data_IF_274696424413
#
_entry.id   IF_274696424413
#
_cell.length_a   1.000
_cell.length_b   1.000
_cell.length_c   1.000
_cell.angle_alpha   90.00
_cell.angle_beta   90.00
_cell.angle_gamma   90.00
#
_symmetry.space_group_name_H-M   'P 1'
#
loop_
_entity.id
_entity.type
_entity.pdbx_description
1 polymer ?
#
# COMPACT_ATOMS: atom_id res chain seq x y z
N UNK A 1 -72.60 -37.61 3.53
CA UNK A 1 -71.76 -38.33 4.28
C UNK A 1 -70.58 -37.48 4.42
N UNK A 2 -70.63 -36.87 5.69
CA UNK A 2 -69.66 -36.21 6.57
C UNK A 2 -67.96 -36.34 5.90
N UNK A 3 -67.50 -34.87 5.53
CA UNK A 3 -65.97 -34.46 5.53
C UNK A 3 -64.89 -34.96 6.63
N UNK A 4 -63.48 -35.64 6.69
CA UNK A 4 -63.02 -35.33 7.42
C UNK A 4 -61.48 -35.37 6.85
N UNK A 5 -60.93 -34.51 6.69
CA UNK A 5 -59.58 -33.76 6.29
C UNK A 5 -58.82 -34.20 7.48
N UNK A 6 -57.97 -34.81 6.82
CA UNK A 6 -56.38 -35.23 8.25
C UNK A 6 -55.73 -34.57 8.17
N UNK A 7 -55.78 -33.85 9.29
CA UNK A 7 -54.40 -32.95 9.72
C UNK A 7 -53.55 -33.94 10.65
N UNK A 8 -52.13 -33.82 9.82
CA UNK A 8 -51.58 -34.28 10.62
C UNK A 8 -50.18 -33.35 11.30
N UNK A 9 -50.73 -33.40 12.63
CA UNK A 9 -49.78 -32.99 14.16
C UNK A 9 -48.72 -34.19 14.15
N UNK A 10 -47.17 -33.14 13.68
CA UNK A 10 -46.09 -33.90 14.32
C UNK A 10 -45.46 -33.12 15.33
N UNK A 11 -45.36 -33.56 16.44
CA UNK A 11 -45.13 -33.29 17.61
C UNK A 11 -43.85 -33.91 17.95
N UNK A 12 -42.31 -33.48 18.22
CA UNK A 12 -41.27 -33.74 19.24
C UNK A 12 -40.10 -33.44 18.59
N UNK A 13 -38.72 -33.44 18.45
CA UNK A 13 -38.52 -33.03 20.35
C UNK A 13 -37.41 -31.88 20.59
N UNK A 14 -37.58 -31.16 21.65
CA UNK A 14 -36.83 -29.90 22.02
C UNK A 14 -35.15 -30.28 21.76
N UNK A 15 -34.59 -30.68 20.96
CA UNK A 15 -32.99 -31.03 20.99
C UNK A 15 -32.21 -30.06 21.30
N UNK A 16 -31.68 -29.04 22.65
CA UNK A 16 -31.29 -28.23 22.64
C UNK A 16 -29.69 -28.62 22.39
N UNK A 17 -29.56 -28.35 21.25
CA UNK A 17 -28.08 -27.86 20.74
C UNK A 17 -27.84 -26.54 20.94
N UNK A 18 -27.24 -26.36 21.98
CA UNK A 18 -26.25 -25.12 22.13
C UNK A 18 -25.98 -25.23 20.46
N UNK A 19 -26.24 -23.93 19.87
CA UNK A 19 -26.27 -23.61 18.65
C UNK A 19 -24.65 -23.20 20.02
N UNK A 20 -23.67 -23.29 19.66
CA UNK A 20 -22.21 -22.36 19.78
C UNK A 20 -22.45 -21.87 18.89
N UNK A 21 -22.83 -20.57 18.62
CA UNK A 21 -22.65 -19.30 18.04
C UNK A 21 -21.07 -18.80 18.04
N UNK A 22 -20.24 -19.62 17.23
CA UNK A 22 -19.19 -18.93 17.29
C UNK A 22 -19.48 -17.53 17.34
N UNK A 23 -19.02 -16.60 18.92
CA UNK A 23 -18.99 -15.71 19.04
C UNK A 23 -18.55 -14.83 17.41
N UNK A 24 -19.49 -13.89 17.09
CA UNK A 24 -19.13 -13.45 15.26
C UNK A 24 -18.18 -12.88 15.25
N UNK A 25 -16.63 -13.15 14.79
CA UNK A 25 -15.65 -12.68 15.30
C UNK A 25 -16.07 -11.19 14.82
N UNK A 26 -15.21 -10.26 15.11
CA UNK A 26 -15.44 -8.67 14.95
C UNK A 26 -14.80 -8.97 13.55
N UNK A 27 -15.26 -8.40 12.45
CA UNK A 27 -14.42 -8.19 11.49
C UNK A 27 -12.97 -7.55 11.76
N UNK A 28 -11.87 -8.43 11.46
CA UNK A 28 -10.58 -8.02 11.39
C UNK A 28 -9.80 -8.26 12.66
N UNK A 29 -10.34 -9.64 13.47
CA UNK A 29 -9.91 -9.75 14.38
C UNK A 29 -8.80 -10.84 14.00
N UNK A 30 -8.31 -10.98 12.75
CA UNK A 30 -7.40 -11.78 12.16
C UNK A 30 -7.40 -11.97 10.82
N UNK A 31 -6.13 -12.40 10.52
CA UNK A 31 -6.17 -12.68 8.70
C UNK A 31 -7.25 -13.38 7.84
N UNK A 32 -7.66 -14.43 8.78
CA UNK A 32 -8.76 -15.03 8.23
C UNK A 32 -10.70 -13.87 8.15
N UNK A 33 -10.62 -13.36 8.72
CA UNK A 33 -11.45 -12.59 8.65
C UNK A 33 -11.41 -10.77 9.05
N UNK A 34 -9.89 -10.36 8.02
CA UNK A 34 -9.17 -9.23 8.08
C UNK A 34 -10.20 -8.24 6.99
N UNK A 35 -10.56 -7.32 7.28
CA UNK A 35 -11.41 -6.40 6.48
C UNK A 35 -10.99 -5.59 5.33
N UNK A 36 -11.23 -6.18 4.50
CA UNK A 36 -10.91 -5.71 3.17
C UNK A 36 -11.07 -4.38 2.49
N UNK A 37 -9.94 -3.37 2.13
CA UNK A 37 -9.45 -2.39 1.57
C UNK A 37 -10.26 -2.10 -0.13
N UNK A 38 -11.04 -1.70 -0.35
CA UNK A 38 -11.38 -2.19 -2.31
C UNK A 38 -11.02 -1.40 -2.86
N UNK A 39 -10.26 -0.20 -2.81
CA UNK A 39 -9.82 0.65 -3.45
C UNK A 39 -8.86 1.90 -2.63
N UNK A 40 -7.86 2.33 -3.68
CA UNK A 40 -7.28 3.47 -2.92
C UNK A 40 -7.54 4.59 -3.90
N UNK A 41 -7.26 6.05 -2.80
CA UNK A 41 -7.31 6.23 -1.88
C UNK A 41 -8.38 5.74 -0.40
N UNK A 42 -7.71 5.32 0.52
CA UNK A 42 -8.78 5.07 1.77
C UNK A 42 -8.59 5.58 2.80
N UNK A 43 -9.98 6.09 3.29
CA UNK A 43 -9.37 6.09 5.02
C UNK A 43 -10.58 5.57 5.46
N UNK A 44 -10.13 4.75 6.96
CA UNK A 44 -10.98 3.89 7.57
C UNK A 44 -10.59 4.14 8.76
N UNK A 45 -11.75 3.92 9.82
CA UNK A 45 -12.18 3.79 10.78
C UNK A 45 -12.17 2.59 11.80
N UNK A 46 -11.41 2.60 13.02
CA UNK A 46 -11.98 1.13 13.78
C UNK A 46 -11.28 1.30 15.12
N UNK A 47 -11.54 0.55 16.16
CA UNK A 47 -11.32 0.51 17.39
C UNK A 47 -11.16 -0.65 18.42
N UNK A 48 -9.63 -0.77 18.71
CA UNK A 48 -9.15 -2.16 18.88
C UNK A 48 -9.76 -2.41 20.54
N UNK A 49 -10.45 -1.48 21.15
CA UNK A 49 -10.85 -1.98 22.54
C UNK A 49 -11.58 -3.34 22.85
N UNK A 50 -12.06 -4.22 21.78
CA UNK A 50 -13.07 -5.53 21.76
C UNK A 50 -12.29 -6.39 21.50
N UNK A 51 -11.22 -6.61 20.46
CA UNK A 51 -10.35 -7.28 19.93
C UNK A 51 -9.59 -7.97 20.55
N UNK A 52 -8.79 -8.98 20.20
CA UNK A 52 -7.85 -10.05 20.49
C UNK A 52 -6.65 -9.49 20.51
N UNK A 53 -5.47 -9.62 21.62
CA UNK A 53 -4.02 -9.48 21.26
C UNK A 53 -3.40 -11.32 20.23
N UNK A 54 -3.55 -10.69 19.03
CA UNK A 54 -3.47 -11.94 18.43
C UNK A 54 -1.58 -11.92 17.63
N UNK A 55 -0.93 -10.14 17.65
CA UNK A 55 -0.07 -10.37 17.10
C UNK A 55 0.84 -9.18 17.78
N UNK A 56 2.20 -9.48 17.67
CA UNK A 56 3.44 -8.11 18.07
C UNK A 56 4.33 -8.94 17.54
N UNK A 57 4.83 -7.57 16.76
CA UNK A 57 5.99 -7.36 16.30
C UNK A 57 6.70 -6.23 17.02
N UNK A 58 8.56 -6.94 16.99
CA UNK A 58 9.18 -5.83 17.31
C UNK A 58 10.03 -4.40 16.09
N UNK A 59 9.58 -3.32 16.68
CA UNK A 59 9.90 -2.40 15.40
C UNK A 59 10.03 -1.03 16.35
N UNK A 60 11.17 -0.52 16.82
CA UNK A 60 11.82 -1.55 17.29
C UNK A 60 11.92 -1.87 18.46
N UNK A 61 11.05 -1.75 19.28
CA UNK A 61 10.81 -1.84 20.84
C UNK A 61 10.10 -3.46 20.97
N UNK A 62 10.82 -4.24 22.14
CA UNK A 62 9.69 -5.70 22.18
C UNK A 62 9.14 -5.43 23.21
N UNK A 63 8.33 -4.77 23.56
CA UNK A 63 7.00 -4.62 24.31
C UNK A 63 6.17 -5.87 24.09
N UNK A 64 5.25 -5.95 24.72
CA UNK A 64 4.06 -6.95 24.60
C UNK A 64 3.15 -6.66 23.52
N UNK A 65 3.37 -5.92 23.03
CA UNK A 65 2.01 -5.75 21.92
C UNK A 65 0.24 -5.40 22.91
N UNK A 66 -0.51 -4.92 22.03
CA UNK A 66 -1.68 -4.61 22.49
C UNK A 66 -2.80 -5.39 21.99
N UNK A 67 -4.34 -5.15 22.32
CA UNK A 67 -5.02 -5.12 21.31
C UNK A 67 -5.18 -4.63 19.64
N UNK A 68 -5.38 -5.77 18.80
CA UNK A 68 -5.29 -5.46 17.25
C UNK A 68 -6.32 -5.68 16.50
N UNK A 69 -6.14 -5.05 15.04
CA UNK A 69 -7.20 -5.14 14.34
C UNK A 69 -6.18 -5.20 12.73
N UNK A 70 -6.85 -6.44 12.12
CA UNK A 70 -6.45 -6.65 10.60
C UNK A 70 -6.99 -6.02 9.45
N UNK A 71 -6.90 -5.09 8.41
CA UNK A 71 -6.90 -5.07 7.37
C UNK A 71 -6.23 -5.75 6.10
N UNK A 72 -7.22 -6.22 4.88
CA UNK A 72 -6.78 -6.67 3.85
C UNK A 72 -6.76 -6.16 2.57
N UNK A 73 -5.49 -6.04 2.02
CA UNK A 73 -5.49 -5.38 0.59
C UNK A 73 -4.75 -5.89 -0.71
N UNK A 74 -5.32 -6.30 -1.67
CA UNK A 74 -4.69 -6.56 -2.77
C UNK A 74 -4.49 -5.48 -3.52
N UNK A 75 -3.49 -5.33 -4.01
CA UNK A 75 -3.24 -4.63 -5.56
C UNK A 75 -3.42 -5.32 -6.28
N UNK A 76 -3.95 -4.64 -7.54
CA UNK A 76 -4.18 -5.15 -9.41
C UNK A 76 -2.74 -4.46 -10.14
N UNK A 77 -2.16 -3.62 -9.20
CA UNK A 77 -0.47 -3.92 -10.53
C UNK A 77 0.45 -3.56 -9.27
N UNK A 78 1.81 -3.49 -9.34
CA UNK A 78 2.77 -3.37 -8.47
C UNK A 78 2.31 -1.66 -7.91
N UNK A 79 2.48 -1.01 -7.08
CA UNK A 79 2.41 0.13 -6.22
C UNK A 79 3.35 0.32 -4.89
N UNK A 80 3.42 1.34 -4.91
CA UNK A 80 3.95 1.99 -3.49
C UNK A 80 2.96 2.43 -2.26
N UNK A 81 2.47 1.91 -0.90
CA UNK A 81 1.74 2.48 0.03
C UNK A 81 2.22 3.30 0.65
N UNK A 82 1.57 4.36 1.20
CA UNK A 82 1.73 5.19 2.12
C UNK A 82 0.72 4.69 3.42
N UNK A 83 0.42 5.01 4.62
CA UNK A 83 0.00 4.27 5.90
C UNK A 83 0.33 5.23 7.03
N UNK A 84 -1.01 5.89 7.55
CA UNK A 84 -0.88 6.64 8.50
C UNK A 84 -1.99 6.40 9.45
N UNK A 85 -1.74 6.25 10.65
CA UNK A 85 -2.54 6.26 11.94
C UNK A 85 -2.53 8.02 12.88
N UNK A 86 -1.85 8.91 11.85
CA UNK A 86 -1.96 9.97 12.43
C UNK A 86 -2.88 11.18 12.46
N UNK A 87 -4.08 10.63 11.77
CA UNK A 87 -5.74 10.88 11.98
C UNK A 87 -5.67 11.30 12.97
N UNK A 88 -6.57 12.68 13.02
CA UNK A 88 -7.20 13.51 14.90
C UNK A 88 -8.44 12.44 15.46
N UNK A 89 -8.63 11.17 14.56
CA UNK A 89 -9.39 10.27 15.07
C UNK A 89 -8.77 9.15 16.16
N UNK A 90 -7.53 9.26 16.01
CA UNK A 90 -6.68 8.36 17.01
C UNK A 90 -6.04 8.91 18.43
N UNK A 91 -6.68 7.79 19.03
CA UNK A 91 -6.39 8.29 20.41
C UNK A 91 -5.69 7.60 21.41
N UNK A 92 -4.57 6.52 20.85
CA UNK A 92 -3.87 5.88 21.88
C UNK A 92 -2.40 5.33 21.34
N UNK A 93 -1.23 5.06 21.90
CA UNK A 93 -0.16 4.92 21.75
C UNK A 93 -0.22 3.89 20.28
N UNK A 94 0.41 3.68 19.12
CA UNK A 94 -0.45 3.01 18.15
C UNK A 94 1.35 1.96 18.04
N UNK A 95 0.88 0.76 17.33
CA UNK A 95 1.77 -0.28 16.37
C UNK A 95 1.25 -0.36 15.40
N UNK A 96 2.00 -0.39 13.84
CA UNK A 96 1.74 -0.77 12.80
C UNK A 96 2.54 -1.86 12.33
N UNK A 97 2.04 -2.48 11.65
CA UNK A 97 3.05 -3.75 10.84
C UNK A 97 2.11 -4.12 9.44
N UNK A 98 2.79 -4.77 8.78
CA UNK A 98 1.78 -5.15 7.24
C UNK A 98 2.85 -7.05 7.00
N UNK A 99 2.03 -7.78 7.07
CA UNK A 99 2.46 -8.90 6.30
C UNK A 99 1.88 -8.88 4.83
N UNK A 100 3.17 -9.84 4.04
CA UNK A 100 2.63 -10.30 2.75
C UNK A 100 2.29 -12.02 3.10
N UNK A 101 1.35 -12.15 2.08
CA UNK A 101 0.25 -12.91 2.19
C UNK A 101 -0.26 -14.48 3.46
N UNK A 102 0.62 -13.91 4.42
CA UNK A 102 0.15 -14.45 5.64
C UNK A 102 0.78 -13.81 7.35
N UNK A 103 -0.42 -13.60 7.75
CA UNK A 103 -0.29 -12.95 9.34
C UNK A 103 0.88 -14.04 9.91
N UNK A 104 1.94 -13.19 10.92
CA UNK A 104 2.87 -13.82 11.52
C UNK A 104 4.13 -14.45 11.16
N UNK A 105 4.38 -13.96 9.88
CA UNK A 105 5.09 -14.02 9.15
C UNK A 105 6.27 -12.81 8.97
N UNK A 106 7.47 -12.73 8.87
CA UNK A 106 8.42 -11.87 8.80
C UNK A 106 7.79 -10.51 8.15
N UNK A 107 7.12 -9.10 9.14
CA UNK A 107 6.32 -8.14 8.52
C UNK A 107 7.46 -7.42 7.40
N UNK A 108 6.52 -7.03 6.56
CA UNK A 108 7.38 -6.31 5.25
C UNK A 108 7.26 -4.54 5.56
N UNK A 109 7.12 -4.00 6.57
CA UNK A 109 7.07 -3.05 7.13
C UNK A 109 6.48 -3.28 8.42
N UNK A 110 7.24 -2.42 8.83
CA UNK A 110 6.69 -2.06 10.48
C UNK A 110 7.27 -0.85 11.04
N UNK A 111 6.23 -0.16 11.89
CA UNK A 111 6.56 1.26 12.57
C UNK A 111 6.07 1.19 14.13
N UNK A 112 6.08 1.96 14.93
CA UNK A 112 5.82 2.01 16.50
C UNK A 112 5.48 3.56 16.46
N UNK A 113 6.54 4.26 16.46
CA UNK A 113 6.57 5.72 16.68
C UNK A 113 7.32 6.48 15.51
N UNK A 114 5.92 7.88 15.12
CA UNK A 114 6.48 8.20 13.96
C UNK A 114 5.67 9.84 14.22
N UNK A 115 4.97 9.83 14.34
CA UNK A 115 4.31 11.35 14.43
C UNK A 115 3.32 11.50 16.19
N UNK A 116 2.63 12.18 16.30
CA UNK A 116 1.44 12.59 17.20
C UNK A 116 0.73 13.54 16.75
N UNK A 117 -0.84 13.62 17.21
CA UNK A 117 -1.49 14.49 17.24
C UNK A 117 -2.32 15.35 18.20
N UNK A 118 -3.57 15.81 18.16
CA UNK A 118 -4.15 16.62 19.79
C UNK A 118 -4.78 15.83 20.64
N UNK A 119 -4.91 14.43 20.54
CA UNK A 119 -5.30 13.52 20.96
C UNK A 119 -3.96 12.50 21.99
N UNK A 120 -3.28 12.15 21.54
CA UNK A 120 -1.89 11.16 21.55
C UNK A 120 -0.62 11.44 20.77
N UNK A 121 0.67 11.36 21.64
CA UNK A 121 1.74 11.12 20.90
C UNK A 121 1.78 9.66 20.60
N UNK A 122 3.01 9.31 19.92
CA UNK A 122 3.64 7.76 19.93
C UNK A 122 2.39 6.93 18.69
N UNK A 123 2.17 7.96 17.86
CA UNK A 123 1.75 6.87 16.43
C UNK A 123 2.19 6.50 15.39
N UNK A 124 1.84 5.33 14.96
CA UNK A 124 2.82 5.03 14.03
C UNK A 124 2.29 5.32 12.49
N UNK A 125 3.26 5.39 11.86
CA UNK A 125 3.04 5.51 10.07
C UNK A 125 4.12 5.08 8.93
N UNK A 126 3.88 4.60 8.10
CA UNK A 126 4.64 3.30 6.71
C UNK A 126 4.86 4.17 5.80
N UNK A 127 5.66 4.98 5.40
CA UNK A 127 6.05 5.34 4.14
C UNK A 127 6.70 4.60 3.17
N UNK A 128 6.58 4.62 1.71
CA UNK A 128 7.33 4.33 0.45
C UNK A 128 7.33 2.44 0.85
N UNK A 129 5.92 1.84 1.58
CA UNK A 129 5.66 0.41 1.60
C UNK A 129 5.79 -0.63 -0.51
N UNK A 130 6.60 -0.99 -0.43
CA UNK A 130 6.92 -1.64 -1.86
C UNK A 130 5.07 -2.71 -1.80
N UNK A 131 4.49 -2.96 -2.83
CA UNK A 131 3.46 -4.39 -2.54
C UNK A 131 3.35 -4.06 -4.45
N UNK A 132 3.01 -5.84 -4.24
CA UNK A 132 3.08 -6.38 -5.88
C UNK A 132 1.63 -6.89 -6.43
N UNK A 133 1.04 -7.28 -7.15
CA UNK A 133 -0.06 -7.39 -7.87
C UNK A 133 0.10 -8.95 -7.60
N UNK A 134 -0.93 -9.60 -7.18
CA UNK A 134 -1.04 -10.79 -6.75
C UNK A 134 -0.96 -11.86 -5.39
N UNK A 135 -0.44 -10.48 -5.10
CA UNK A 135 -0.31 -10.91 -3.34
C UNK A 135 -1.66 -10.11 -2.57
N UNK A 136 -2.06 -10.57 -1.10
CA UNK A 136 -2.91 -9.78 -0.52
C UNK A 136 -1.92 -9.76 0.71
N UNK A 137 -2.20 -8.50 0.88
CA UNK A 137 -1.50 -8.01 2.17
C UNK A 137 -1.85 -7.55 3.67
N UNK A 138 -1.51 -8.05 4.59
CA UNK A 138 -2.49 -7.82 6.20
C UNK A 138 -1.91 -6.84 6.94
N UNK A 139 -2.48 -5.26 6.84
CA UNK A 139 -2.07 -4.73 7.49
C UNK A 139 -2.49 -4.56 8.71
N UNK A 140 -1.81 -4.91 10.41
CA UNK A 140 -2.59 -5.26 11.49
C UNK A 140 -2.35 -3.55 12.22
N UNK A 141 -3.15 -3.15 13.10
CA UNK A 141 -3.15 -1.88 13.60
C UNK A 141 -3.35 -2.46 14.75
N UNK A 142 -2.31 -2.19 15.64
CA UNK A 142 -2.06 -2.39 17.50
C UNK A 142 -2.02 -1.79 18.37
N UNK A 143 -1.75 -2.37 19.69
CA UNK A 143 -1.48 -0.95 20.83
C UNK A 143 -0.06 -1.20 20.90
N UNK A 144 0.61 -0.20 21.43
CA UNK A 144 2.26 -0.15 22.25
C UNK A 144 2.53 -1.60 23.20
N UNK A 145 1.49 -1.37 24.36
CA UNK A 145 1.51 -2.26 24.86
C UNK A 145 -0.20 -2.76 25.20
N UNK A 146 -0.41 -3.82 26.30
CA UNK A 146 -1.74 -4.12 26.80
C UNK A 146 -2.77 -2.90 27.28
N UNK A 147 -2.11 -1.98 27.77
CA UNK A 147 -3.35 -1.04 27.89
C UNK A 147 -3.69 0.15 26.80
N UNK A 148 -2.40 -0.07 25.77
CA UNK A 148 -2.56 0.64 24.74
C UNK A 148 -3.58 -0.30 23.60
N UNK A 149 -4.62 0.74 23.57
CA UNK A 149 -6.53 0.40 23.16
C UNK A 149 -6.84 1.32 22.71
N UNK A 150 -8.03 1.70 21.57
CA UNK A 150 -8.94 3.03 20.97
C UNK A 150 -9.41 3.00 19.77
N UNK A 151 -9.53 4.15 19.67
CA UNK A 151 -9.75 4.22 17.94
C UNK A 151 -8.76 4.89 17.41
N UNK A 152 -8.88 4.21 16.05
CA UNK A 152 -7.62 4.88 15.18
C UNK A 152 -8.41 5.46 14.13
N UNK A 153 -7.80 6.21 13.25
CA UNK A 153 -8.22 6.93 11.99
C UNK A 153 -6.67 6.02 10.88
N UNK A 154 -6.85 5.05 10.01
CA UNK A 154 -5.89 4.76 9.20
C UNK A 154 -6.16 5.13 7.48
N UNK A 155 -5.37 6.27 7.69
CA UNK A 155 -5.34 6.19 6.10
C UNK A 155 -4.24 5.80 5.17
N UNK A 156 -4.76 5.35 3.96
CA UNK A 156 -3.86 4.60 2.92
C UNK A 156 -3.89 4.90 1.60
N UNK A 157 -2.68 5.85 1.28
CA UNK A 157 -2.75 6.04 -0.47
C UNK A 157 -1.75 4.96 -1.21
N UNK A 158 -2.02 5.10 -1.97
CA UNK A 158 -1.02 4.64 -3.33
C UNK A 158 0.11 5.86 -3.55
N UNK A 159 1.01 5.87 -3.33
CA UNK A 159 2.12 6.83 -4.42
C UNK A 159 1.63 6.62 -4.96
N UNK A 160 1.65 7.86 -6.15
CA UNK A 160 0.94 7.98 -7.58
C UNK A 160 2.52 7.04 -8.28
N UNK A 161 1.76 6.49 -9.17
CA UNK A 161 2.71 5.34 -10.34
C UNK A 161 3.36 6.36 -10.66
N UNK A 162 4.68 5.81 -10.57
CA UNK A 162 5.69 6.55 -11.99
C UNK A 162 5.08 7.37 -12.90
N UNK A 163 5.45 8.90 -13.03
CA UNK A 163 4.73 9.03 -14.46
C UNK A 163 4.84 8.53 -15.97
N UNK A 164 4.78 8.61 -16.42
CA UNK A 164 4.88 8.05 -18.02
C UNK A 164 6.78 8.84 -18.31
N UNK A 165 7.28 7.72 -18.26
CA UNK A 165 8.60 8.79 -18.68
C UNK A 165 9.56 8.70 -17.48
N UNK A 166 8.90 8.58 -16.13
CA UNK A 166 9.96 8.48 -14.55
C UNK A 166 10.91 7.34 -14.72
N UNK A 167 10.61 6.16 -15.25
CA UNK A 167 11.61 4.91 -14.74
C UNK A 167 12.01 4.30 -16.41
N UNK A 168 13.14 3.40 -16.46
CA UNK A 168 13.60 3.28 -17.46
C UNK A 168 12.48 1.64 -17.41
N UNK A 169 11.61 1.36 -16.34
CA UNK A 169 10.58 0.22 -16.24
C UNK A 169 8.97 0.87 -17.09
N UNK A 170 8.91 2.29 -17.23
CA UNK A 170 8.17 2.85 -17.78
C UNK A 170 8.06 4.02 -18.35
N UNK A 171 8.88 3.98 -19.42
CA UNK A 171 9.51 4.77 -20.76
C UNK A 171 8.35 5.22 -21.24
N UNK A 172 9.13 6.21 -22.11
CA UNK A 172 8.27 6.61 -22.87
C UNK A 172 8.44 6.19 -24.80
N UNK A 173 7.87 5.13 -25.05
CA UNK A 173 8.19 4.35 -26.01
C UNK A 173 8.06 5.28 -27.07
N UNK A 174 9.32 5.21 -28.31
CA UNK A 174 9.40 6.07 -29.78
C UNK A 174 9.65 4.78 -30.16
N UNK A 175 8.30 4.69 -31.62
CA UNK A 175 8.52 3.33 -32.48
C UNK A 175 8.73 3.97 -34.14
N UNK A 176 8.30 5.46 -34.09
CA UNK A 176 8.23 6.35 -35.34
C UNK A 176 8.90 7.37 -35.39
N UNK A 177 9.73 7.53 -36.35
CA UNK A 177 10.95 8.58 -36.73
C UNK A 177 10.36 9.48 -37.78
N UNK A 178 10.07 10.83 -37.93
CA UNK A 178 10.36 11.93 -36.39
C UNK A 178 9.59 11.24 -35.55
N UNK A 179 10.29 12.18 -35.15
CA UNK A 179 9.10 12.05 -33.14
C UNK A 179 9.30 13.42 -32.62
N UNK A 180 8.13 14.13 -32.59
CA UNK A 180 7.79 15.17 -31.23
C UNK A 180 7.03 15.09 -30.65
N UNK A 181 7.21 16.10 -29.52
CA UNK A 181 6.44 15.70 -27.72
C UNK A 181 6.77 16.99 -27.42
N UNK A 182 6.22 17.19 -26.40
CA UNK A 182 5.88 18.10 -25.23
C UNK A 182 5.74 17.53 -23.91
N UNK A 183 6.54 17.86 -23.45
CA UNK A 183 6.78 17.13 -21.59
C UNK A 183 7.39 18.22 -20.76
N UNK A 184 7.20 17.87 -19.27
CA UNK A 184 7.80 18.32 -18.40
C UNK A 184 8.65 17.49 -17.61
N UNK A 185 9.71 17.65 -16.98
CA UNK A 185 10.30 17.04 -15.75
C UNK A 185 9.72 17.17 -14.22
N UNK A 186 8.99 18.38 -14.21
CA UNK A 186 8.77 18.75 -12.54
C UNK A 186 7.80 17.31 -12.50
N UNK A 187 8.33 17.21 -11.30
CA UNK A 187 7.60 16.21 -10.19
C UNK A 187 8.23 14.30 -10.69
N UNK A 188 9.28 14.39 -11.47
CA UNK A 188 9.55 13.24 -11.68
C UNK A 188 11.03 13.10 -10.46
N UNK A 189 11.63 11.91 -10.80
CA UNK A 189 12.71 12.19 -9.96
C UNK A 189 13.92 12.06 -10.75
N UNK A 190 15.14 12.61 -10.00
CA UNK A 190 16.52 12.86 -10.31
C UNK A 190 17.09 11.30 -9.79
N UNK A 191 17.28 10.45 -10.88
CA UNK A 191 18.29 8.98 -10.25
C UNK A 191 18.86 8.86 -11.78
N UNK A 192 19.35 9.49 -12.72
CA UNK A 192 19.47 9.19 -14.14
C UNK A 192 21.06 10.25 -14.38
N UNK A 193 21.18 11.19 -13.03
CA UNK A 193 22.24 12.37 -13.26
C UNK A 193 23.70 12.16 -13.21
N UNK A 194 24.47 10.56 -13.82
CA UNK A 194 25.29 9.90 -13.61
C UNK A 194 26.52 10.48 -14.86
N UNK A 195 27.09 11.31 -15.27
CA UNK A 195 27.36 11.66 -16.59
C UNK A 195 28.66 11.79 -16.62
N UNK A 196 29.39 11.87 -18.03
CA UNK A 196 30.73 11.75 -18.69
C UNK A 196 30.77 13.09 -18.24
N UNK A 197 30.35 13.81 -18.38
CA UNK A 197 31.39 15.18 -18.27
C UNK A 197 30.76 16.51 -17.86
N UNK A 198 29.40 16.98 -17.68
CA UNK A 198 28.97 18.24 -17.63
C UNK A 198 27.93 18.60 -16.17
N UNK A 199 27.49 19.56 -15.98
CA UNK A 199 26.92 20.29 -14.54
C UNK A 199 25.25 20.02 -15.09
N UNK A 200 24.69 19.68 -15.90
CA UNK A 200 23.44 19.46 -16.65
C UNK A 200 22.28 18.27 -15.77
N UNK A 201 22.55 17.28 -15.86
CA UNK A 201 22.36 16.25 -14.84
C UNK A 201 21.89 16.19 -13.42
N UNK A 202 21.64 17.52 -13.20
CA UNK A 202 20.90 17.36 -11.71
C UNK A 202 19.71 18.10 -11.71
N UNK A 203 19.06 17.64 -12.66
CA UNK A 203 17.49 17.93 -12.18
C UNK A 203 16.51 16.97 -13.14
N UNK A 204 15.20 16.95 -12.56
CA UNK A 204 14.42 15.67 -12.71
C UNK A 204 14.18 15.18 -14.02
N UNK A 205 14.56 13.69 -14.02
CA UNK A 205 14.69 13.56 -15.57
C UNK A 205 13.71 12.51 -15.59
N UNK A 206 13.51 12.40 -17.68
CA UNK A 206 12.77 11.89 -18.50
C UNK A 206 13.06 10.71 -19.37
N UNK A 207 12.41 10.02 -19.15
CA UNK A 207 13.12 8.57 -19.97
C UNK A 207 12.53 8.19 -21.22
N UNK A 208 12.92 8.31 -22.29
CA UNK A 208 12.61 7.61 -23.47
C UNK A 208 13.52 6.05 -24.02
N UNK A 209 12.55 5.77 -24.92
CA UNK A 209 13.35 4.40 -25.15
C UNK A 209 13.08 3.86 -26.63
N UNK A 210 13.85 4.56 -27.36
CA UNK A 210 14.03 4.46 -29.22
C UNK A 210 14.10 3.03 -29.40
N UNK A 211 12.96 2.80 -30.29
CA UNK A 211 12.77 1.43 -30.91
C UNK A 211 13.17 1.31 -32.17
N UNK A 212 14.57 1.02 -32.39
CA UNK A 212 14.61 1.56 -33.75
C UNK A 212 15.27 0.06 -34.07
N UNK A 213 15.01 -0.32 -35.10
CA UNK A 213 15.62 -1.30 -36.46
C UNK A 213 16.85 -1.49 -36.57
N UNK A 214 17.08 -2.78 -36.68
CA UNK A 214 18.73 -3.09 -36.87
C UNK A 214 19.90 -2.34 -37.99
N UNK A 215 20.56 -1.94 -37.24
CA UNK A 215 21.26 -0.27 -38.24
C UNK A 215 22.42 0.10 -37.61
N UNK A 216 22.93 1.17 -37.70
CA UNK A 216 23.61 2.08 -37.81
C UNK A 216 23.02 3.70 -38.03
N UNK A 217 22.82 4.53 -36.95
CA UNK A 217 21.77 5.91 -37.26
C UNK A 217 22.46 7.25 -36.52
N UNK A 218 22.42 7.89 -37.34
CA UNK A 218 22.59 9.51 -36.45
C UNK A 218 21.36 9.99 -35.90
N UNK A 219 21.86 10.51 -34.54
CA UNK A 219 20.39 10.57 -33.61
C UNK A 219 20.26 12.30 -33.55
N UNK A 220 19.79 12.59 -34.26
CA UNK A 220 19.51 14.51 -33.91
C UNK A 220 18.56 14.92 -32.80
N UNK A 221 18.45 15.36 -32.34
CA UNK A 221 17.82 15.79 -30.95
C UNK A 221 17.89 17.48 -30.88
N UNK A 222 16.84 18.05 -31.01
CA UNK A 222 16.12 19.44 -31.01
C UNK A 222 15.11 19.55 -29.84
N UNK A 223 15.46 20.03 -28.68
CA UNK A 223 14.92 20.89 -28.02
C UNK A 223 14.21 22.03 -28.36
N UNK A 224 12.87 22.61 -28.25
CA UNK A 224 11.64 23.75 -28.69
C UNK A 224 11.23 24.53 -28.17
N UNK A 225 11.96 25.48 -27.23
CA UNK A 225 10.72 26.30 -26.28
C UNK A 225 11.22 25.60 -24.39
N UNK A 226 11.73 25.17 -24.10
CA UNK A 226 12.04 24.97 -22.85
C UNK A 226 12.48 26.22 -21.93
N UNK A 227 11.86 26.29 -20.64
CA UNK A 227 12.65 27.02 -19.77
C UNK A 227 13.38 26.84 -18.83
N UNK A 228 14.26 26.00 -19.34
CA UNK A 228 15.67 25.77 -18.29
C UNK A 228 16.63 24.92 -19.27
N UNK A 229 17.92 25.01 -18.78
CA UNK A 229 19.17 24.10 -19.28
C UNK A 229 18.52 22.60 -19.19
N UNK A 230 18.53 22.23 -20.42
CA UNK A 230 18.44 20.99 -20.37
C UNK A 230 19.46 19.92 -20.78
N UNK A 231 19.43 19.00 -20.29
CA UNK A 231 21.17 17.74 -20.58
C UNK A 231 20.21 16.68 -21.56
N UNK A 232 20.71 15.64 -22.00
CA UNK A 232 20.32 14.98 -22.40
C UNK A 232 21.48 13.45 -22.61
N UNK A 233 21.02 11.99 -22.01
CA UNK A 233 21.98 11.27 -21.94
C UNK A 233 21.55 9.79 -22.84
N UNK A 234 22.13 9.82 -23.37
CA UNK A 234 22.12 8.34 -24.45
C UNK A 234 22.87 7.39 -23.44
N UNK A 235 21.63 6.49 -22.81
CA UNK A 235 22.44 5.31 -22.19
C UNK A 235 21.71 3.64 -22.79
N UNK A 236 22.68 2.93 -22.48
CA UNK A 236 22.10 1.55 -23.05
C UNK A 236 21.16 0.37 -21.90
N UNK A 237 20.44 -0.52 -22.60
CA UNK A 237 19.57 -1.16 -21.43
C UNK A 237 20.33 -1.52 -20.08
N UNK A 238 21.80 -1.72 -19.89
CA UNK A 238 22.66 -1.96 -18.95
C UNK A 238 22.62 -0.97 -17.60
N UNK A 239 23.08 0.59 -18.62
CA UNK A 239 23.05 1.55 -17.49
C UNK A 239 21.71 2.39 -17.12
N UNK A 240 20.66 1.58 -17.70
CA UNK A 240 19.08 2.20 -17.23
C UNK A 240 18.93 1.96 -16.24
N UNK A 241 19.35 0.78 -15.36
CA UNK A 241 19.03 0.48 -14.34
C UNK A 241 19.74 1.25 -13.17
N UNK A 242 18.70 1.58 -12.13
CA UNK A 242 19.31 2.59 -11.50
C UNK A 242 19.57 1.50 -10.12
#
# INVERSE_FOLDING_TARGET
MKRTRRLLLAMAASCAWLCYSPSAMAQGEDCSTATAITSLPATVFGNTSSANDDYNEVCPYTDTGGLDQVWSYSPVANETLDLSLCGPATDYDTKLYVYENVCGSSPIGCNDDNCSNLNTDFISEIFGLSVTAGNTYYIVVDGYDASSNGNYQLDITAAAPPSLGATCANPIVVSTFPFSTSNSTCGSINDYGTQCSTSYGGGEDLVFELQMPAGNFDIDLTATNGGSYIGWFLKDAADCAV
#
